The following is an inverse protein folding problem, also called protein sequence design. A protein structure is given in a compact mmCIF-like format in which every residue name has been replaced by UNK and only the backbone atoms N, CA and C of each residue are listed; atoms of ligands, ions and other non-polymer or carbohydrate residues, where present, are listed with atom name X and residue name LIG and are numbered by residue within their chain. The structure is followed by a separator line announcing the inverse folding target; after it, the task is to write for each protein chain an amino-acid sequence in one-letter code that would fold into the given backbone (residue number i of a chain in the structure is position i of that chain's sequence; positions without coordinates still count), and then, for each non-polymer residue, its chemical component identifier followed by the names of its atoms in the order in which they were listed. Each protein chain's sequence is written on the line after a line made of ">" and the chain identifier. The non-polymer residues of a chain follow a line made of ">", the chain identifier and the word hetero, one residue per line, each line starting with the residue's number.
data_IF_810130832814
#
_entry.id   IF_810130832814
#
_cell.length_a   1.000
_cell.length_b   1.000
_cell.length_c   1.000
_cell.angle_alpha   90.00
_cell.angle_beta   90.00
_cell.angle_gamma   90.00
#
_symmetry.space_group_name_H-M   'P 1'
#
loop_
_entity.id
_entity.type
_entity.pdbx_description
1 polymer ?
#
# COMPACT_ATOMS: atom_id res chain seq x y z
N UNK A 1 -14.20 -5.87 -19.07
CA UNK A 1 -14.90 -4.58 -18.50
C UNK A 1 -14.90 -3.20 -18.64
N UNK A 2 -15.40 -2.54 -18.45
CA UNK A 2 -15.57 -0.92 -19.00
C UNK A 2 -15.39 0.04 -17.81
N UNK A 3 -15.29 1.07 -18.01
CA UNK A 3 -15.00 2.06 -16.60
C UNK A 3 -16.80 2.01 -16.12
N UNK A 4 -17.70 2.24 -16.82
CA UNK A 4 -19.16 2.27 -16.25
C UNK A 4 -19.33 0.96 -15.26
N UNK A 5 -18.72 -0.05 -15.56
CA UNK A 5 -18.97 -1.64 -14.84
C UNK A 5 -17.97 -1.44 -13.62
N UNK A 6 -16.55 -1.24 -13.75
CA UNK A 6 -15.54 -0.66 -12.70
C UNK A 6 -16.55 0.33 -11.65
N UNK A 7 -16.90 0.98 -11.79
CA UNK A 7 -17.56 2.30 -11.05
C UNK A 7 -18.76 1.42 -9.99
N UNK A 8 -19.86 1.14 -10.85
CA UNK A 8 -20.72 0.20 -10.19
C UNK A 8 -19.93 -0.69 -9.09
N UNK A 9 -19.01 -1.26 -9.60
CA UNK A 9 -18.59 -2.67 -9.25
C UNK A 9 -17.84 -1.87 -7.35
N UNK A 10 -16.85 -0.86 -7.50
CA UNK A 10 -16.16 -0.26 -6.78
C UNK A 10 -17.28 0.76 -5.82
N UNK A 11 -18.61 1.14 -5.51
CA UNK A 11 -19.50 1.60 -5.15
C UNK A 11 -20.33 0.24 -4.49
N UNK A 12 -20.42 -0.54 -5.18
CA UNK A 12 -21.22 -2.25 -4.60
C UNK A 12 -19.98 -2.72 -3.01
N UNK A 13 -18.60 -2.52 -3.50
CA UNK A 13 -17.58 -2.88 -2.63
C UNK A 13 -17.58 -1.99 -1.36
N UNK A 14 -17.42 -0.56 -1.56
CA UNK A 14 -17.37 0.24 -0.23
C UNK A 14 -18.66 -0.28 0.44
N UNK A 15 -19.98 -0.31 -0.42
CA UNK A 15 -21.19 -0.20 0.63
C UNK A 15 -20.53 -2.12 1.31
N UNK A 16 -20.45 -2.43 0.66
CA UNK A 16 -20.31 -4.19 0.96
C UNK A 16 -19.27 -3.67 2.49
N UNK A 17 -18.63 -3.29 2.14
CA UNK A 17 -17.25 -3.14 3.46
C UNK A 17 -18.36 -2.55 4.53
N UNK A 18 -18.68 -1.74 4.53
CA UNK A 18 -19.55 -0.67 5.92
C UNK A 18 -18.53 -0.22 6.49
N UNK A 19 -18.38 0.92 7.96
CA UNK A 19 -17.91 1.31 8.57
C UNK A 19 -16.77 0.29 9.29
N UNK A 20 -15.38 -0.32 8.32
CA UNK A 20 -14.35 -1.10 9.13
C UNK A 20 -13.15 0.05 9.02
N UNK A 21 -12.53 -0.82 9.98
CA UNK A 21 -11.29 -0.23 10.39
C UNK A 21 -10.27 0.09 9.20
N UNK A 22 -9.93 1.31 8.82
CA UNK A 22 -8.83 1.52 8.06
C UNK A 22 -7.79 0.80 7.73
N UNK A 23 -6.71 0.47 6.87
CA UNK A 23 -5.23 -0.70 7.09
C UNK A 23 -4.33 0.64 7.51
N UNK A 24 -3.55 -0.19 8.33
CA UNK A 24 -2.86 0.43 9.59
C UNK A 24 -2.00 1.71 8.59
N UNK A 25 -1.56 1.83 7.79
CA UNK A 25 -0.96 3.01 6.95
C UNK A 25 -2.26 4.46 6.78
N UNK A 26 -3.22 4.07 6.97
CA UNK A 26 -4.12 4.71 6.42
C UNK A 26 -4.51 5.60 7.97
N UNK A 27 -4.69 4.85 8.73
CA UNK A 27 -5.05 5.56 9.84
C UNK A 27 -3.62 6.34 10.40
N UNK A 28 -2.03 5.40 10.26
CA UNK A 28 -0.90 6.04 10.67
C UNK A 28 -1.06 7.21 9.57
N UNK A 29 -1.02 7.39 8.67
CA UNK A 29 -1.26 8.63 7.26
C UNK A 29 -1.68 9.89 8.01
N UNK A 30 -3.04 9.66 8.79
CA UNK A 30 -3.70 10.53 8.99
C UNK A 30 -3.24 11.57 9.91
N UNK A 31 -2.23 11.28 11.02
CA UNK A 31 -1.37 12.48 11.62
C UNK A 31 0.08 12.40 11.80
N UNK A 32 0.60 11.98 10.68
CA UNK A 32 2.01 12.07 10.58
C UNK A 32 2.46 12.45 9.42
N UNK A 33 3.81 13.48 9.48
CA UNK A 33 4.51 13.80 8.79
C UNK A 33 5.31 12.75 7.64
N UNK A 34 5.26 13.43 6.51
CA UNK A 34 5.70 12.44 5.08
C UNK A 34 7.39 11.70 5.69
N UNK A 35 8.03 11.74 6.49
CA UNK A 35 9.13 11.18 6.84
C UNK A 35 8.32 9.74 7.45
N UNK A 36 7.69 9.81 8.01
CA UNK A 36 6.81 8.61 9.15
C UNK A 36 5.91 8.09 8.33
N UNK A 37 5.38 8.69 7.21
CA UNK A 37 4.54 8.20 6.16
C UNK A 37 5.51 7.03 5.42
N UNK A 38 6.46 7.79 4.66
CA UNK A 38 7.14 6.90 3.80
C UNK A 38 8.19 5.46 4.82
N UNK A 39 8.75 6.06 6.24
CA UNK A 39 8.95 5.04 6.85
C UNK A 39 7.86 3.85 7.38
N UNK A 40 6.71 4.54 7.55
CA UNK A 40 5.75 3.31 8.50
C UNK A 40 5.36 2.34 6.82
N UNK A 41 5.08 3.03 5.58
CA UNK A 41 5.43 1.99 4.20
C UNK A 41 6.07 0.75 3.93
N UNK A 42 7.42 1.88 4.01
CA UNK A 42 8.46 0.67 4.12
C UNK A 42 8.20 -0.74 5.19
N UNK A 43 7.59 -0.26 6.41
CA UNK A 43 7.76 -1.23 7.54
C UNK A 43 6.82 -2.05 7.26
N UNK A 44 5.68 -1.47 6.18
CA UNK A 44 4.62 -2.39 6.33
C UNK A 44 4.79 -2.88 5.09
N UNK A 45 5.47 -3.36 4.37
CA UNK A 45 5.88 -3.91 3.15
C UNK A 45 6.00 -5.76 3.74
N UNK A 46 5.06 -6.39 3.09
CA UNK A 46 4.54 -7.79 3.80
C UNK A 46 4.98 -8.25 5.14
N UNK A 47 3.88 -7.39 5.95
CA UNK A 47 4.14 -7.30 7.31
C UNK A 47 1.94 -6.68 7.78
N UNK A 48 1.59 -8.05 8.80
CA UNK A 48 0.57 -7.67 8.60
C UNK A 48 0.35 -6.36 9.85
N UNK A 49 -0.88 -5.95 9.08
CA UNK A 49 -1.83 -4.39 9.95
C UNK A 49 -1.30 -4.24 11.33
N UNK A 50 -1.36 -4.94 12.30
CA UNK A 50 -1.48 -5.17 13.54
C UNK A 50 0.23 -4.64 14.42
N UNK A 51 0.78 -5.60 13.30
CA UNK A 51 2.36 -5.46 13.61
C UNK A 51 3.07 -4.21 13.27
N UNK A 52 2.54 -3.53 12.20
CA UNK A 52 3.07 -2.20 11.65
C UNK A 52 2.85 -1.32 12.48
N UNK A 53 1.51 -1.25 13.15
CA UNK A 53 0.84 -0.35 13.91
C UNK A 53 1.63 -0.11 15.36
N UNK A 54 1.49 -1.51 15.94
CA UNK A 54 2.73 -1.42 17.15
C UNK A 54 4.25 -1.52 16.87
N UNK A 55 5.24 -1.60 16.26
CA UNK A 55 6.20 -1.12 15.05
C UNK A 55 6.14 0.40 15.10
N UNK A 56 5.31 0.53 13.79
CA UNK A 56 5.19 1.96 14.24
C UNK A 56 5.22 3.18 15.02
N UNK A 57 4.18 3.03 15.66
CA UNK A 57 4.02 2.98 17.61
C UNK A 57 5.46 3.79 18.67
N UNK A 58 5.86 2.39 18.76
CA UNK A 58 7.03 2.04 19.12
C UNK A 58 8.47 3.38 18.88
N UNK A 59 8.44 2.89 17.37
CA UNK A 59 9.66 3.55 16.82
C UNK A 59 9.20 5.37 16.74
N UNK A 60 8.19 5.81 16.41
CA UNK A 60 7.55 6.97 16.26
C UNK A 60 7.86 7.66 17.35
N UNK A 61 8.10 7.11 18.73
CA UNK A 61 8.38 7.79 19.81
C UNK A 61 9.82 8.39 19.99
N UNK A 62 10.70 7.44 19.43
CA UNK A 62 11.68 7.79 19.43
C UNK A 62 12.66 8.66 18.50
N UNK A 63 11.76 8.61 17.17
CA UNK A 63 12.15 9.11 15.61
C UNK A 63 11.32 10.46 15.49
N UNK A 64 11.41 11.40 15.06
CA UNK A 64 10.82 12.41 14.42
C UNK A 64 11.45 12.82 12.77
N UNK A 65 12.27 12.85 12.72
CA UNK A 65 13.82 13.11 11.19
C UNK A 65 14.07 12.19 10.89
N UNK A 66 14.20 12.37 9.86
CA UNK A 66 16.12 10.98 9.72
C UNK A 66 16.86 11.10 10.08
N UNK A 67 17.45 12.18 10.64
CA UNK A 67 18.60 12.45 11.31
C UNK A 67 18.58 11.84 13.04
N UNK A 68 17.34 11.96 13.34
CA UNK A 68 16.74 11.27 14.66
C UNK A 68 17.00 9.29 14.27
N UNK A 69 16.61 9.16 13.31
CA UNK A 69 16.70 7.70 12.79
C UNK A 69 18.44 7.39 12.61
N UNK A 70 18.96 7.79 12.47
CA UNK A 70 20.29 7.95 12.01
C UNK A 70 21.22 7.72 13.55
N UNK A 71 20.31 8.09 14.64
CA UNK A 71 21.05 8.21 15.65
C UNK A 71 21.08 7.16 16.73
N UNK A 72 19.75 6.16 16.22
CA UNK A 72 19.63 4.93 16.58
C UNK A 72 20.62 3.82 15.91
N UNK A 73 21.30 2.91 16.70
CA UNK A 73 21.87 1.75 16.28
C UNK A 73 21.69 1.10 15.56
N UNK A 74 21.91 -0.05 14.78
CA UNK A 74 21.42 -0.59 13.50
C UNK A 74 20.40 -1.65 14.90
N UNK A 75 21.29 -2.51 15.44
CA UNK A 75 20.26 -3.19 16.96
C UNK A 75 19.57 -2.50 17.22
N UNK A 76 19.61 -1.31 17.99
CA UNK A 76 18.18 -0.45 18.74
C UNK A 76 17.55 -0.58 17.64
N UNK A 77 17.16 -0.35 15.98
CA UNK A 77 16.47 -0.30 15.58
C UNK A 77 15.49 -1.60 15.12
N UNK A 78 16.69 -2.50 14.90
CA UNK A 78 15.97 -3.67 14.90
C UNK A 78 15.34 -4.38 15.65
N UNK A 79 15.49 -3.74 17.49
CA UNK A 79 14.70 -4.12 18.54
C UNK A 79 13.22 -3.18 18.23
N UNK A 80 13.40 -1.77 17.81
CA UNK A 80 12.16 -0.97 18.27
C UNK A 80 10.72 -1.62 16.68
N UNK A 81 11.68 -1.89 15.55
CA UNK A 81 11.11 -2.83 14.36
C UNK A 81 10.43 -4.56 14.50
N UNK A 82 11.00 -4.58 15.64
CA UNK A 82 10.57 -6.36 15.76
C UNK A 82 9.21 -6.60 16.69
N UNK A 83 8.09 -7.69 15.84
CA UNK A 83 8.38 -8.36 15.06
C UNK A 83 8.36 -8.55 13.17
N UNK A 84 8.27 -7.09 12.77
CA UNK A 84 8.09 -7.13 11.51
C UNK A 84 8.65 -7.95 10.51
N UNK A 85 7.90 -8.64 9.49
CA UNK A 85 8.67 -9.74 8.36
C UNK A 85 9.96 -8.52 7.81
N UNK A 86 10.93 -9.54 8.09
CA UNK A 86 12.71 -9.05 7.25
C UNK A 86 13.38 -7.51 8.03
N UNK A 87 12.71 -7.60 9.31
CA UNK A 87 12.88 -6.71 10.03
C UNK A 87 14.53 -6.11 10.04
N UNK A 88 15.31 -6.82 10.33
CA UNK A 88 16.82 -6.71 9.76
C UNK A 88 16.91 -6.03 8.07
N UNK A 89 16.72 -6.43 7.37
CA UNK A 89 16.80 -5.88 5.91
C UNK A 89 16.40 -4.53 6.17
N UNK A 90 14.60 -4.39 6.87
CA UNK A 90 14.51 -3.08 6.77
C UNK A 90 15.00 -2.17 7.51
N UNK A 91 15.53 -2.47 8.80
CA UNK A 91 16.92 -1.55 9.53
C UNK A 91 17.42 -1.15 8.36
N UNK A 92 18.32 -2.01 8.12
CA UNK A 92 19.64 -1.39 6.76
C UNK A 92 18.67 -0.30 5.70
N UNK A 93 17.72 -0.68 5.38
CA UNK A 93 16.74 0.08 4.27
C UNK A 93 16.69 1.38 4.74
N UNK A 94 16.47 1.34 6.17
CA UNK A 94 15.56 2.39 6.61
C UNK A 94 17.27 2.89 6.65
N UNK A 95 18.17 3.45 7.58
CA UNK A 95 19.24 3.88 7.83
C UNK A 95 19.67 4.17 6.34
N UNK A 96 19.95 3.60 5.19
CA UNK A 96 20.25 4.42 3.95
C UNK A 96 19.22 5.15 3.37
N UNK A 97 17.45 4.83 3.46
CA UNK A 97 17.04 5.85 3.38
C UNK A 97 17.27 7.15 3.81
N UNK A 98 17.55 7.07 4.91
CA UNK A 98 17.73 8.38 6.03
C UNK A 98 18.61 9.13 5.59
N UNK A 99 19.99 8.60 5.13
CA UNK A 99 21.15 9.29 4.61
C UNK A 99 20.57 10.07 3.30
N UNK A 100 19.96 8.75 2.33
CA UNK A 100 19.59 9.50 1.14
C UNK A 100 19.18 10.75 1.07
N UNK A 101 17.88 10.56 2.05
CA UNK A 101 17.18 11.97 2.53
C UNK A 101 18.11 13.23 2.67
N UNK A 102 18.97 13.27 3.58
CA UNK A 102 19.37 13.96 4.10
C UNK A 102 20.83 14.65 3.20
N UNK A 103 21.33 13.47 2.48
CA UNK A 103 22.19 13.97 1.59
C UNK A 103 22.12 14.55 0.59
N UNK A 104 20.64 14.14 -0.25
CA UNK A 104 20.53 14.34 -1.48
C UNK A 104 18.90 15.43 -1.29
N UNK A 105 18.35 15.72 -0.53
CA UNK A 105 17.26 15.57 -0.39
C UNK A 105 16.81 16.92 0.80
N UNK A 106 17.87 17.42 1.82
CA UNK A 106 17.79 17.79 2.36
C UNK A 106 17.22 17.86 3.74
N UNK A 107 16.81 16.36 4.39
CA UNK A 107 16.05 15.90 5.08
C UNK A 107 15.12 15.97 4.82
N UNK A 108 14.09 16.31 3.95
CA UNK A 108 12.79 16.03 3.05
C UNK A 108 12.53 15.05 2.58
N UNK A 109 11.40 14.69 2.57
CA UNK A 109 10.66 13.64 1.89
C UNK A 109 10.41 14.16 -0.01
N UNK A 110 10.57 13.47 -0.95
CA UNK A 110 10.92 13.68 -2.59
C UNK A 110 9.52 13.69 -2.34
N UNK A 111 8.51 14.48 -3.24
CA UNK A 111 7.34 14.10 -3.90
C UNK A 111 7.07 14.21 -5.16
N UNK A 112 7.89 13.33 -6.14
CA UNK A 112 7.57 13.02 -7.46
C UNK A 112 7.99 11.30 -7.19
N UNK A 113 7.30 10.51 -7.98
CA UNK A 113 7.30 9.07 -8.14
C UNK A 113 8.94 8.41 -8.76
N UNK A 114 9.27 9.25 -9.02
CA UNK A 114 10.81 9.47 -9.61
C UNK A 114 11.62 9.14 -9.09
N UNK A 115 11.68 10.48 -8.15
CA UNK A 115 12.41 10.97 -6.85
C UNK A 115 12.32 9.92 -5.63
N UNK A 116 10.95 9.65 -5.68
CA UNK A 116 10.92 8.57 -4.52
C UNK A 116 11.54 6.97 -4.71
N UNK A 117 11.48 6.87 -5.89
CA UNK A 117 11.80 5.20 -6.40
C UNK A 117 13.24 5.49 -6.53
N UNK A 118 14.15 6.52 -6.46
CA UNK A 118 15.58 6.08 -6.26
C UNK A 118 16.00 6.35 -4.81
N UNK A 119 15.33 6.37 -4.18
CA UNK A 119 15.53 5.92 -2.36
C UNK A 119 15.57 4.07 -2.33
N UNK A 120 16.76 4.43 -1.88
CA UNK A 120 16.69 2.84 -1.50
C UNK A 120 15.77 1.81 -0.32
N UNK A 121 15.21 1.23 -0.89
CA UNK A 121 14.33 0.01 -0.41
C UNK A 121 12.73 0.94 -0.55
N UNK A 122 12.84 1.80 -1.61
CA UNK A 122 11.06 2.20 -1.93
C UNK A 122 11.22 1.84 -3.29
N UNK A 123 9.78 0.58 -3.39
CA UNK A 123 9.58 0.30 -4.82
C UNK A 123 8.09 1.20 -5.07
N UNK A 124 7.95 0.59 -6.72
CA UNK A 124 6.29 1.35 -6.86
C UNK A 124 5.77 1.51 -5.57
N UNK A 125 5.48 0.65 -5.16
CA UNK A 125 3.86 0.20 -4.06
C UNK A 125 4.22 1.09 -2.96
N UNK A 126 5.39 1.46 -2.61
CA UNK A 126 5.93 2.32 -1.70
C UNK A 126 5.81 3.82 -1.40
N UNK A 127 6.19 4.25 -2.87
CA UNK A 127 6.63 5.76 -3.75
C UNK A 127 4.65 5.79 -3.93
N UNK A 128 4.40 5.14 -4.34
CA UNK A 128 2.69 5.82 -4.94
C UNK A 128 2.00 5.77 -3.44
N UNK A 129 2.04 5.12 -2.44
CA UNK A 129 1.55 5.28 -1.36
C UNK A 129 1.67 6.15 -0.21
N UNK A 130 3.22 6.45 -0.70
CA UNK A 130 3.81 8.12 0.24
C UNK A 130 3.40 9.09 -0.46
N UNK A 131 3.17 9.03 -1.82
CA UNK A 131 2.77 10.27 -2.62
C UNK A 131 1.15 10.15 -1.83
N UNK A 132 0.36 9.78 -1.70
CA UNK A 132 -1.29 9.45 -1.73
C UNK A 132 -1.02 10.06 -0.42
N UNK A 133 -0.25 9.54 0.57
CA UNK A 133 -0.98 9.65 2.19
C UNK A 133 -0.43 10.85 2.59
N UNK A 134 1.34 11.21 1.95
CA UNK A 134 1.63 12.45 2.66
C UNK A 134 1.76 13.79 1.89
N UNK A 135 0.97 13.53 0.71
CA UNK A 135 1.14 15.04 -0.42
C UNK A 135 -0.44 14.93 -0.83
N UNK A 136 -0.94 13.97 -1.01
CA UNK A 136 -2.18 14.07 -1.07
C UNK A 136 -2.39 13.65 -3.11
N UNK A 137 -0.81 12.91 -3.37
CA UNK A 137 -1.13 13.13 -4.75
C UNK A 137 -1.12 11.70 -5.59
N UNK A 138 -1.53 12.12 -6.41
CA UNK A 138 -2.14 11.49 -7.83
C UNK A 138 -1.05 9.91 -8.24
N UNK A 139 -1.46 9.40 -7.18
CA UNK A 139 -0.89 7.60 -7.22
C UNK A 139 -1.94 6.92 -7.62
N UNK A 140 -1.33 5.60 -7.70
CA UNK A 140 -2.07 4.32 -7.54
C UNK A 140 -1.16 3.02 -6.94
N UNK A 141 -1.80 2.96 -5.96
CA UNK A 141 -0.64 1.99 -5.41
C UNK A 141 -1.75 0.53 -5.58
N UNK A 142 -0.80 -0.32 -6.03
CA UNK A 142 -1.19 -1.59 -6.59
C UNK A 142 -0.33 -2.74 -5.69
N UNK A 143 -1.25 -3.62 -4.79
CA UNK A 143 -0.76 -4.53 -4.49
C UNK A 143 -1.02 -6.13 -4.60
N UNK A 144 -1.03 -7.01 -3.77
CA UNK A 144 -1.49 -8.39 -4.30
C UNK A 144 -3.22 -8.60 -4.52
N UNK A 145 -3.81 -7.35 -3.71
CA UNK A 145 -5.04 -7.31 -3.71
C UNK A 145 -5.69 -6.79 -5.31
N UNK A 146 -5.18 -5.68 -5.17
CA UNK A 146 -5.13 -5.12 -6.31
C UNK A 146 -5.08 -5.48 -7.70
N UNK A 147 -3.49 -6.05 -7.95
CA UNK A 147 -3.91 -6.72 -9.17
C UNK A 147 -4.43 -7.60 -9.02
N UNK A 148 -4.72 -9.24 -7.93
CA UNK A 148 -5.53 -9.85 -8.51
C UNK A 148 -6.97 -9.51 -8.82
N UNK A 149 -7.22 -8.99 -7.84
CA UNK A 149 -9.54 -8.26 -8.90
C UNK A 149 -9.06 -7.61 -9.91
N UNK A 150 -8.21 -6.45 -9.98
CA UNK A 150 -8.60 -6.22 -11.03
C UNK A 150 -8.31 -7.22 -12.56
N UNK A 151 -7.63 -8.10 -12.40
CA UNK A 151 -7.50 -9.30 -13.11
C UNK A 151 -8.46 -10.26 -13.05
N UNK A 152 -9.05 -10.57 -12.01
CA UNK A 152 -10.30 -11.55 -12.07
C UNK A 152 -11.89 -10.93 -12.52
N UNK A 153 -11.73 -9.50 -12.40
CA UNK A 153 -12.69 -8.58 -12.79
C UNK A 153 -12.62 -8.85 -14.85
N UNK A 154 -11.71 -9.29 -15.27
CA UNK A 154 -11.14 -9.09 -16.50
C UNK A 154 -11.07 -7.00 -16.93
N UNK A 155 -10.93 -6.46 -15.77
CA UNK A 155 -10.56 -4.94 -16.18
C UNK A 155 -9.41 -4.67 -16.81
N UNK A 156 -8.28 -5.32 -16.50
CA UNK A 156 -6.99 -5.77 -16.63
C UNK A 156 -6.68 -6.87 -17.40
N UNK A 157 -5.70 -7.37 -17.92
CA UNK A 157 -4.89 -8.41 -17.96
C UNK A 157 -3.31 -8.18 -18.21
N UNK A 158 -2.55 -8.34 -17.17
CA UNK A 158 -1.48 -8.50 -16.37
C UNK A 158 -0.63 -9.16 -15.80
N UNK A 159 0.30 -9.78 -15.91
CA UNK A 159 1.14 -10.56 -14.88
C UNK A 159 1.94 -9.95 -13.82
N UNK A 160 2.33 -9.11 -13.22
CA UNK A 160 2.65 -8.54 -12.20
C UNK A 160 2.06 -7.13 -12.04
N UNK A 161 1.74 -6.71 -10.27
CA UNK A 161 1.67 -5.57 -10.08
C UNK A 161 2.31 -4.46 -10.88
N UNK A 162 3.29 -4.46 -11.18
CA UNK A 162 3.64 -3.36 -11.41
C UNK A 162 3.20 -3.08 -13.29
N UNK A 163 3.19 -4.17 -13.97
CA UNK A 163 1.91 -3.54 -14.95
C UNK A 163 0.91 -3.83 -15.09
N UNK A 164 0.25 -4.04 -13.70
CA UNK A 164 -1.25 -3.60 -13.50
C UNK A 164 -1.07 -2.05 -13.06
N UNK A 165 -0.49 -1.70 -12.47
CA UNK A 165 -0.16 -0.25 -12.18
C UNK A 165 -0.09 1.09 -13.58
N UNK A 166 0.30 0.37 -14.59
CA UNK A 166 0.92 0.89 -16.21
C UNK A 166 -0.22 0.85 -16.41
N UNK A 167 -0.99 -0.40 -16.31
CA UNK A 167 -2.71 -0.56 -16.94
C UNK A 167 -3.84 0.18 -16.80
N UNK A 168 -3.96 0.38 -14.89
CA UNK A 168 -4.25 1.33 -14.16
C UNK A 168 -4.13 2.40 -14.74
N UNK A 169 -3.49 3.66 -14.76
CA UNK A 169 -2.82 4.44 -14.85
C UNK A 169 -3.65 4.93 -16.52
N UNK A 170 -3.46 4.06 -17.59
CA UNK A 170 -4.21 4.46 -18.95
C UNK A 170 -5.64 4.08 -18.60
N UNK A 171 -5.93 3.32 -17.89
CA UNK A 171 -7.60 3.24 -18.49
C UNK A 171 -8.61 3.71 -17.14
N UNK A 172 -8.06 3.53 -15.92
CA UNK A 172 -8.74 3.78 -14.68
C UNK A 172 -8.67 5.47 -14.81
N UNK A 173 -10.11 5.78 -14.21
CA UNK A 173 -10.34 7.62 -14.39
C UNK A 173 -9.51 8.35 -13.02
N UNK A 174 -9.06 9.03 -12.90
CA UNK A 174 -8.14 9.18 -11.53
C UNK A 174 -9.01 9.94 -10.53
N UNK A 175 -9.86 10.03 -10.42
CA UNK A 175 -10.98 9.99 -9.30
C UNK A 175 -11.04 8.56 -8.39
N UNK A 176 -10.75 7.52 -8.75
CA UNK A 176 -10.34 6.23 -8.59
C UNK A 176 -9.06 5.76 -7.83
N UNK A 177 -8.11 6.88 -8.75
CA UNK A 177 -6.53 6.17 -8.01
C UNK A 177 -6.21 6.42 -6.47
N UNK A 178 -6.40 7.59 -5.62
CA UNK A 178 -6.14 7.08 -4.47
C UNK A 178 -6.77 6.08 -3.93
N UNK A 179 -8.13 5.97 -4.04
CA UNK A 179 -9.11 5.08 -3.26
C UNK A 179 -9.15 3.49 -3.36
N UNK A 180 -8.74 3.09 -4.90
CA UNK A 180 -8.72 1.91 -5.12
C UNK A 180 -8.01 0.79 -4.39
N UNK A 181 -6.83 0.81 -3.98
CA UNK A 181 -5.86 0.73 -2.99
C UNK A 181 -6.94 0.02 -1.94
N UNK A 182 -7.23 1.02 -1.03
CA UNK A 182 -8.52 0.81 0.50
C UNK A 182 -9.56 0.04 -0.17
N UNK A 183 -10.00 0.19 -1.00
CA UNK A 183 -11.33 -0.25 -1.44
C UNK A 183 -10.64 -2.13 -1.57
N UNK A 184 -9.90 -2.19 -2.59
CA UNK A 184 -10.04 -3.69 -2.88
C UNK A 184 -9.11 -4.75 -1.85
N UNK A 185 -8.29 -3.96 -0.99
CA UNK A 185 -7.69 -4.67 0.19
C UNK A 185 -8.84 -4.61 0.81
N UNK A 186 -9.54 -4.12 1.08
CA UNK A 186 -10.56 -4.43 2.40
C UNK A 186 -11.19 -5.47 1.87
N UNK A 187 -12.39 -5.72 0.24
CA UNK A 187 -12.69 -6.72 -0.04
C UNK A 187 -11.99 -7.99 -0.76
N UNK A 188 -10.45 -7.32 -1.12
CA UNK A 188 -9.84 -8.95 -1.01
C UNK A 188 -9.30 -9.62 0.44
N UNK A 189 -9.66 -9.18 1.10
CA UNK A 189 -9.34 -9.41 2.77
C UNK A 189 -10.22 -10.39 2.96
N UNK A 190 -11.53 -10.19 2.42
CA UNK A 190 -12.76 -10.19 3.24
C UNK A 190 -13.46 -11.32 2.02
N UNK A 191 -14.04 -11.46 1.15
CA UNK A 191 -14.69 -11.67 0.26
C UNK A 191 -13.70 -11.92 -1.01
N UNK A 192 -12.79 -11.40 -2.36
CA UNK A 192 -12.48 -12.21 -2.92
C UNK A 192 -10.97 -12.41 -2.62
N UNK A 193 -10.86 -13.45 -1.69
CA UNK A 193 -9.73 -13.97 -1.11
C UNK A 193 -9.00 -14.91 -2.03
N UNK A 194 -7.65 -15.14 -2.03
CA UNK A 194 -6.74 -15.42 -2.80
C UNK A 194 -7.56 -17.38 -3.73
N UNK A 195 -7.49 -18.04 -2.33
CA UNK A 195 -7.55 -19.35 -3.15
C UNK A 195 -9.04 -19.77 -3.19
N UNK A 196 -10.03 -19.15 -2.15
CA UNK A 196 -11.37 -19.46 -2.45
C UNK A 196 -12.30 -18.08 -2.35
N UNK A 197 -12.25 -18.10 -3.16
CA UNK A 197 -13.23 -16.12 -2.46
C UNK A 197 -14.74 -16.32 -2.47
N UNK A 198 -15.40 -15.92 -1.88
CA UNK A 198 -16.84 -15.94 -1.41
C UNK A 198 -17.67 -15.61 -2.76
N UNK A 199 -17.40 -16.26 -3.66
CA UNK A 199 -18.58 -15.44 -4.75
C UNK A 199 -20.02 -15.28 -4.40
N UNK A 200 -20.58 -16.83 -3.75
CA UNK A 200 -22.08 -16.64 -3.48
C UNK A 200 -22.76 -15.33 -2.43
N UNK A 201 -21.32 -14.63 -1.98
CA UNK A 201 -21.72 -13.75 -1.21
C UNK A 201 -21.52 -12.14 -1.93
N UNK A 202 -21.00 -12.58 -3.02
CA UNK A 202 -19.70 -11.12 -3.71
C UNK A 202 -20.99 -10.04 -4.32
N UNK A 203 -21.08 -8.67 -3.63
CA UNK A 203 -22.08 -7.89 -4.16
C UNK A 203 -21.34 -7.41 -5.72
N UNK A 204 -20.63 -8.08 -6.33
CA UNK A 204 -20.31 -7.58 -8.04
C UNK A 204 -20.61 -9.06 -8.74
N UNK A 205 -20.53 -10.26 -8.41
CA UNK A 205 -20.93 -11.19 -8.69
C UNK A 205 -21.32 -11.49 -9.85
N UNK A 206 -22.67 -10.90 -10.16
CA UNK A 206 -23.22 -10.51 -11.67
C UNK A 206 -22.43 -9.90 -12.83
N UNK A 207 -21.24 -9.11 -12.74
CA UNK A 207 -20.45 -8.24 -13.36
C UNK A 207 -19.05 -8.95 -13.42
N UNK A 208 -18.29 -10.24 -12.25
CA UNK A 208 -17.26 -10.52 -12.63
C UNK A 208 -17.28 -11.83 -13.05
N UNK A 209 -16.35 -11.94 -14.25
CA UNK A 209 -15.77 -13.19 -15.21
C UNK A 209 -15.06 -14.50 -14.20
N UNK A 210 -14.52 -13.97 -12.72
CA UNK A 210 -13.99 -14.82 -12.51
C UNK A 210 -12.83 -15.40 -12.89
N UNK A 211 -11.76 -14.35 -13.65
CA UNK A 211 -11.01 -14.78 -14.24
C UNK A 211 -9.88 -15.91 -13.05
N UNK A 212 -9.24 -16.45 -13.58
CA UNK A 212 -8.37 -17.24 -12.46
C UNK A 212 -8.78 -17.99 -11.12
N UNK A 213 -10.38 -18.03 -11.46
CA UNK A 213 -11.35 -18.85 -10.20
C UNK A 213 -11.71 -20.01 -10.20
N UNK A 214 -10.97 -20.79 -10.05
CA UNK A 214 -10.91 -22.70 -10.11
C UNK A 214 -11.69 -23.10 -8.67
N UNK A 215 -12.16 -22.50 -7.95
CA UNK A 215 -13.10 -22.90 -6.61
C UNK A 215 -13.48 -21.61 -5.98
N UNK A 216 -14.65 -21.84 -5.33
CA UNK A 216 -15.16 -20.64 -4.81
C UNK A 216 -16.40 -21.03 -3.73
N UNK A 217 -16.91 -20.16 -3.19
CA UNK A 217 -17.69 -20.66 -1.81
C UNK A 217 -18.94 -19.30 -2.17
#
# INVERSE_FOLDING_TARGET
>A
MNNRILASNLTHVEKSLGQRTPPAMVKIGQKADPFRILVGCLISARTRDEVTEAACSRLFHRIKTPRSLLKLTARQLEKEIYPVSFYRNKAKALKSLSSDLIERFEGRVPETLEELLTLQGVGRKTANLTLILAFDGMGICVDTHVHRIANRWGYVETVTPDQTEDALRKKLPQKYWQRINELLVGFGQTICKPLSPMCSQCPVDKHCPRIGVDRHR
#
